data_IF_095948076342
#
_entry.id   IF_095948076342
#
_cell.length_a   1.000
_cell.length_b   1.000
_cell.length_c   1.000
_cell.angle_alpha   90.00
_cell.angle_beta   90.00
_cell.angle_gamma   90.00
#
_symmetry.space_group_name_H-M   'P 1'
#
loop_
_entity.id
_entity.type
_entity.pdbx_description
1 polymer ?
#
# COMPACT_ATOMS: atom_id res chain seq x y z
N UNK A 1 -9.46 -5.75 -11.98
CA UNK A 1 -8.69 -6.79 -10.81
C UNK A 1 -8.06 -5.23 -9.88
N UNK A 2 -8.38 -5.10 -9.35
CA UNK A 2 -8.17 -4.25 -7.95
C UNK A 2 -6.43 -4.34 -7.74
N UNK A 3 -5.68 -2.98 -8.15
CA UNK A 3 -3.73 -2.31 -8.15
C UNK A 3 -4.09 -1.52 -7.48
N UNK A 4 -5.16 -1.01 -6.34
CA UNK A 4 -4.77 0.18 -5.54
C UNK A 4 -4.75 -0.48 -3.97
N UNK A 5 -3.44 -0.51 -3.62
CA UNK A 5 -3.64 -0.79 -1.86
C UNK A 5 -3.74 0.55 -1.14
N UNK A 6 -4.29 0.57 -0.10
CA UNK A 6 -4.39 1.77 0.89
C UNK A 6 -4.02 1.48 1.76
N UNK A 7 -2.95 2.57 2.64
CA UNK A 7 -2.17 2.64 3.34
C UNK A 7 -2.85 3.52 4.37
N UNK A 8 -4.22 3.55 5.39
CA UNK A 8 -5.09 4.50 5.84
C UNK A 8 -4.17 5.73 6.80
N UNK A 9 -3.41 5.84 7.16
CA UNK A 9 -2.36 6.29 8.38
C UNK A 9 -0.88 6.14 8.26
N UNK A 10 -0.23 6.93 7.57
CA UNK A 10 1.25 7.60 7.11
C UNK A 10 1.70 8.65 7.68
N UNK A 11 2.54 9.00 8.60
CA UNK A 11 2.80 9.87 9.06
C UNK A 11 3.46 11.06 8.14
N UNK A 12 3.14 12.15 8.36
CA UNK A 12 4.19 13.43 7.08
C UNK A 12 5.29 13.58 6.94
N UNK A 13 5.96 13.07 8.19
CA UNK A 13 7.32 13.23 7.80
C UNK A 13 7.79 12.06 6.89
N UNK A 14 6.62 11.02 6.91
CA UNK A 14 7.49 10.07 5.50
C UNK A 14 7.14 10.34 3.89
N UNK A 15 8.06 10.17 3.30
CA UNK A 15 8.32 10.61 1.96
C UNK A 15 7.82 9.62 0.61
N UNK A 16 7.80 9.64 -0.41
CA UNK A 16 7.57 8.86 -1.54
C UNK A 16 8.20 7.65 -1.34
N UNK A 17 9.50 7.88 -1.58
CA UNK A 17 10.51 7.28 -1.44
C UNK A 17 10.94 5.71 -0.34
N UNK A 18 10.58 6.06 0.59
CA UNK A 18 10.41 5.53 1.51
C UNK A 18 9.44 4.53 1.48
N UNK A 19 8.49 4.86 1.11
CA UNK A 19 7.03 3.69 0.61
C UNK A 19 7.16 3.17 -0.47
N UNK A 20 8.10 3.58 -1.69
CA UNK A 20 8.97 2.99 -2.43
C UNK A 20 9.59 1.64 -2.00
N UNK A 21 10.63 1.96 -1.40
CA UNK A 21 11.54 1.08 -0.62
C UNK A 21 11.17 -0.26 0.21
N UNK A 22 10.03 0.02 0.71
CA UNK A 22 9.14 -0.81 1.55
C UNK A 22 8.77 -1.70 0.76
N UNK A 23 7.62 -1.15 -0.67
CA UNK A 23 7.53 -1.97 -1.51
C UNK A 23 7.91 -2.70 -2.49
N UNK A 24 9.44 -2.31 -2.68
CA UNK A 24 10.42 -3.36 -3.58
C UNK A 24 10.79 -3.84 -2.61
N UNK A 25 11.55 -3.75 -1.63
CA UNK A 25 11.50 -5.32 -0.69
C UNK A 25 10.82 -6.03 -0.17
N UNK A 26 9.61 -5.66 -0.14
CA UNK A 26 8.17 -6.64 -0.32
C UNK A 26 8.27 -7.51 -1.17
N UNK A 27 8.23 -7.16 -2.74
CA UNK A 27 8.70 -7.93 -3.98
C UNK A 27 7.20 -8.26 -4.37
N UNK A 28 6.32 -8.09 -4.59
CA UNK A 28 4.72 -8.64 -4.64
C UNK A 28 4.49 -7.51 -5.91
N UNK A 29 5.24 -6.58 -6.54
CA UNK A 29 4.47 -5.71 -7.49
C UNK A 29 5.25 -4.86 -7.94
N UNK A 30 5.36 -4.26 -9.42
CA UNK A 30 5.66 -2.68 -9.40
C UNK A 30 4.99 -1.53 -9.57
N UNK A 31 5.23 -0.38 -8.87
CA UNK A 31 4.54 0.60 -8.65
C UNK A 31 4.26 1.49 -9.66
N UNK A 32 3.19 2.00 -9.95
CA UNK A 32 3.37 2.71 -11.23
C UNK A 32 3.09 4.05 -10.18
N UNK A 33 2.27 4.26 -9.42
CA UNK A 33 2.06 6.03 -8.96
C UNK A 33 1.84 5.67 -7.20
N UNK A 34 2.01 6.86 -6.92
CA UNK A 34 1.81 6.94 -5.20
C UNK A 34 0.96 8.30 -5.03
N UNK A 35 -0.16 8.14 -4.20
CA UNK A 35 -0.72 9.50 -4.16
C UNK A 35 -0.77 9.33 -2.72
N UNK A 36 -0.80 10.42 -1.98
CA UNK A 36 -0.79 10.72 -0.60
C UNK A 36 -2.54 11.88 -0.19
N UNK A 37 -3.06 12.03 0.31
CA UNK A 37 -4.04 12.68 0.43
C UNK A 37 -4.33 12.86 2.35
N UNK A 38 -3.85 14.31 2.63
CA UNK A 38 -3.95 14.23 4.00
C UNK A 38 -5.29 13.68 4.84
N UNK A 39 -5.06 13.85 6.16
CA UNK A 39 -6.34 13.29 6.96
C UNK A 39 -7.07 14.34 7.21
N UNK A 40 -7.75 14.39 8.15
CA UNK A 40 -8.53 15.25 8.85
C UNK A 40 -7.53 15.97 9.51
N UNK A 41 -6.84 15.10 10.81
CA UNK A 41 -5.85 15.66 11.99
C UNK A 41 -4.28 16.35 10.99
N UNK A 42 -4.55 16.28 9.81
CA UNK A 42 -2.58 17.15 9.02
C UNK A 42 -1.55 16.24 9.57
N UNK A 43 -1.29 15.47 10.59
CA UNK A 43 -0.37 15.23 10.58
C UNK A 43 -0.06 13.58 10.23
N UNK A 44 -0.64 12.95 9.44
CA UNK A 44 -0.67 12.31 8.84
C UNK A 44 -1.67 12.26 7.04
N UNK A 45 -1.15 11.42 6.87
CA UNK A 45 -1.47 10.94 5.21
C UNK A 45 -2.64 9.89 4.97
N UNK A 46 -3.38 9.58 4.33
CA UNK A 46 -3.77 8.19 3.53
C UNK A 46 -3.30 8.19 2.64
N UNK A 47 -2.55 6.96 2.47
CA UNK A 47 -1.47 6.81 0.96
C UNK A 47 -2.35 5.96 0.11
N UNK A 48 -2.16 6.10 -1.06
CA UNK A 48 -2.59 4.89 -2.19
C UNK A 48 -1.35 4.89 -3.17
N UNK A 49 -1.15 3.27 -3.14
CA UNK A 49 -0.37 2.85 -3.97
C UNK A 49 -1.22 1.76 -5.28
N UNK A 50 -0.53 2.56 -6.06
CA UNK A 50 -0.97 1.92 -7.78
C UNK A 50 0.04 1.14 -8.12
N UNK A 51 0.04 -0.39 -8.38
CA UNK A 51 0.45 -1.16 -8.85
C UNK A 51 0.26 -1.38 -10.26
N UNK A 52 1.48 -0.92 -11.62
CA UNK A 52 1.01 -1.37 -12.40
C UNK A 52 0.64 -2.75 -12.97
N UNK A 53 1.26 -3.83 -12.10
CA UNK A 53 1.34 -5.60 -12.08
C UNK A 53 1.46 -5.40 -10.92
N UNK A 54 0.82 -6.43 -10.18
CA UNK A 54 1.66 -7.83 -9.62
C UNK A 54 2.32 -9.03 -10.21
N UNK A 55 3.22 -9.54 -9.04
CA UNK A 55 4.34 -10.34 -9.69
C UNK A 55 3.76 -11.60 -9.19
N UNK A 56 4.19 -12.83 -10.10
CA UNK A 56 3.46 -14.11 -10.23
C UNK A 56 4.66 -14.36 -9.50
N UNK A 57 4.85 -15.02 -8.18
CA UNK A 57 5.63 -15.26 -7.04
C UNK A 57 4.81 -15.82 -5.81
N UNK A 58 5.27 -16.54 -4.84
CA UNK A 58 4.34 -17.02 -3.84
C UNK A 58 3.69 -16.11 -3.04
N UNK A 59 4.64 -15.41 -2.43
CA UNK A 59 4.33 -14.06 -1.52
C UNK A 59 3.10 -12.88 -1.74
N UNK A 60 3.40 -13.20 -3.31
CA UNK A 60 2.61 -11.74 -4.22
C UNK A 60 1.39 -12.76 -4.42
N UNK A 61 1.38 -13.54 -4.40
CA UNK A 61 -0.11 -14.56 -4.73
C UNK A 61 -0.75 -14.66 -3.33
N UNK A 62 -0.32 -14.43 -2.19
CA UNK A 62 -1.13 -14.98 -0.94
C UNK A 62 -1.38 -13.82 -0.55
N UNK A 63 -0.40 -12.92 -0.66
CA UNK A 63 -0.73 -11.18 0.18
C UNK A 63 -2.20 -10.62 -0.88
N UNK A 64 -2.26 -11.33 -2.35
CA UNK A 64 -3.11 -10.40 -3.03
C UNK A 64 -4.34 -11.65 -2.92
N UNK A 65 -4.22 -12.58 -2.52
CA UNK A 65 -5.42 -13.14 -1.64
C UNK A 65 -6.01 -13.17 -1.03
N UNK A 66 -5.46 -12.25 -0.06
CA UNK A 66 -6.02 -12.13 1.40
C UNK A 66 -6.85 -10.97 1.40
N UNK A 67 -5.95 -9.94 0.72
CA UNK A 67 -6.72 -8.82 0.38
C UNK A 67 -7.76 -8.90 -0.84
N UNK A 68 -8.08 -9.55 -1.09
CA UNK A 68 -8.92 -9.95 -1.90
C UNK A 68 -9.87 -10.20 -1.65
N UNK A 69 -9.73 -11.17 -0.61
CA UNK A 69 -10.76 -11.33 0.54
C UNK A 69 -11.45 -10.95 1.39
N UNK A 70 -11.01 -8.93 1.36
CA UNK A 70 -11.06 -8.60 2.13
C UNK A 70 -10.56 -8.49 3.37
N UNK A 71 -9.27 -9.11 3.84
CA UNK A 71 -8.36 -8.54 4.87
C UNK A 71 -7.78 -7.84 4.61
N UNK A 72 -6.93 -7.16 5.81
CA UNK A 72 -6.09 -5.88 6.25
C UNK A 72 -4.58 -7.26 6.53
N UNK A 73 -3.44 -6.47 6.08
CA UNK A 73 -2.55 -6.90 6.73
C UNK A 73 -1.33 -5.78 6.98
N UNK A 74 -0.29 -6.27 7.94
CA UNK A 74 0.37 -5.12 8.26
C UNK A 74 1.74 -5.48 7.26
N UNK A 75 2.45 -4.26 7.00
CA UNK A 75 3.60 -4.32 6.64
C UNK A 75 4.98 -3.37 7.68
N UNK A 76 5.57 -4.33 7.97
CA UNK A 76 7.09 -3.87 8.93
C UNK A 76 7.74 -3.03 8.00
N UNK A 77 8.15 -1.41 8.13
CA UNK A 77 8.43 -0.67 7.75
C UNK A 77 10.02 -0.40 8.48
N UNK A 78 9.96 -0.25 9.35
CA UNK A 78 11.38 -0.35 10.53
C UNK A 78 10.85 -0.74 11.93
N UNK A 79 11.11 -1.63 12.04
CA UNK A 79 10.63 -2.72 13.40
C UNK A 79 10.80 -1.87 14.51
N UNK A 80 9.73 -1.71 15.73
CA UNK A 80 8.75 -2.35 16.08
C UNK A 80 7.29 -1.93 14.97
N UNK A 81 7.64 -0.55 13.94
CA UNK A 81 6.69 -0.13 13.23
C UNK A 81 6.03 -0.53 12.21
N UNK A 82 4.93 -0.91 12.04
CA UNK A 82 4.59 -1.44 10.88
C UNK A 82 3.01 -0.38 10.37
N UNK A 83 2.99 -0.52 8.73
CA UNK A 83 1.71 0.18 8.40
C UNK A 83 0.44 -0.66 7.69
N UNK A 84 -0.56 -0.90 7.93
CA UNK A 84 -2.17 -1.36 7.73
C UNK A 84 -1.75 -1.23 6.57
N UNK A 85 -2.48 -2.18 5.50
CA UNK A 85 -2.62 -2.15 4.47
C UNK A 85 -3.78 -2.64 3.91
N UNK A 86 -4.88 -2.09 3.28
CA UNK A 86 -5.37 -3.11 2.73
C UNK A 86 -6.40 -2.63 1.38
N UNK A 87 -6.73 -3.80 0.51
CA UNK A 87 -7.09 -3.59 -0.84
C UNK A 87 -8.20 -2.03 -0.97
N UNK A 88 -7.76 -1.14 -1.75
CA UNK A 88 -9.10 -0.08 -2.27
C UNK A 88 -10.27 -0.19 -2.20
N UNK A 89 -11.51 -0.37 -1.69
CA UNK A 89 -12.69 -0.66 -2.27
C UNK A 89 -13.27 -0.10 -3.39
N UNK A 90 -12.93 1.35 -3.82
CA UNK A 90 -13.44 2.16 -4.88
C UNK A 90 -12.46 2.05 -6.19
N UNK A 91 -12.61 2.18 -6.81
CA UNK A 91 -11.73 2.73 -8.46
C UNK A 91 -12.79 3.91 -8.41
N UNK A 92 -11.53 5.10 -8.70
CA UNK A 92 -11.81 6.01 -9.21
C UNK A 92 -12.30 5.97 -10.57
N UNK A 93 -13.71 5.50 -10.60
CA UNK A 93 -13.87 6.07 -12.46
C UNK A 93 -13.66 7.72 -12.28
N UNK A 94 -12.32 7.49 -13.50
CA UNK A 94 -11.86 8.52 -14.06
C UNK A 94 -12.61 9.40 -14.82
#
# INVERSE_FOLDING_TARGET
MNKVLCIPRVLSTVKNYEIQHVFHKLNIGNINYISFIPNKDKHTYKVFVYLSKWFDNEKALMIKTKLNNGETLFIVYDYPWFWKISLNKFEKTM
#
